data_IF_414791519102
#
_entry.id   IF_414791519102
#
_cell.length_a   1.000
_cell.length_b   1.000
_cell.length_c   1.000
_cell.angle_alpha   90.00
_cell.angle_beta   90.00
_cell.angle_gamma   90.00
#
_symmetry.space_group_name_H-M   'P 1'
#
loop_
_entity.id
_entity.type
_entity.pdbx_description
1 polymer ?
#
# COMPACT_ATOMS: atom_id res chain seq x y z
N UNK A 1 -26.74 -0.38 -4.91
CA UNK A 1 -26.74 0.86 -3.58
C UNK A 1 -25.31 1.11 -2.96
N UNK A 2 -24.74 -0.44 -2.54
CA UNK A 2 -23.63 -0.99 -1.77
C UNK A 2 -22.12 -0.59 -1.96
N UNK A 3 -22.30 -0.64 -3.83
CA UNK A 3 -21.35 -0.32 -4.45
C UNK A 3 -21.18 0.56 -4.13
N UNK A 4 -21.60 2.06 -4.23
CA UNK A 4 -20.69 3.37 -4.26
C UNK A 4 -20.52 3.62 -2.95
N UNK A 5 -20.54 2.87 -1.47
CA UNK A 5 -20.23 3.56 -0.40
C UNK A 5 -19.40 2.22 -0.09
N UNK A 6 -18.98 1.37 -0.87
CA UNK A 6 -17.78 0.46 -0.56
C UNK A 6 -16.79 1.64 -1.41
N UNK A 7 -16.94 2.16 -2.31
CA UNK A 7 -15.95 2.85 -2.87
C UNK A 7 -15.45 3.96 -2.46
N UNK A 8 -16.51 4.82 -1.83
CA UNK A 8 -16.49 5.92 -1.16
C UNK A 8 -15.26 5.57 0.07
N UNK A 9 -15.17 4.16 0.88
CA UNK A 9 -14.89 4.21 1.95
C UNK A 9 -13.76 3.74 1.56
N UNK A 10 -12.92 3.26 0.26
CA UNK A 10 -11.75 2.94 -0.12
C UNK A 10 -10.96 3.74 -0.66
N UNK A 11 -12.03 5.13 -1.23
CA UNK A 11 -11.21 5.93 -1.38
C UNK A 11 -10.57 7.03 -0.02
N UNK A 12 -11.67 6.84 1.24
CA UNK A 12 -11.16 7.98 1.98
C UNK A 12 -10.00 6.69 2.78
N UNK A 13 -10.17 5.08 2.66
CA UNK A 13 -9.06 4.41 2.99
C UNK A 13 -7.50 5.18 2.13
N UNK A 14 -7.52 5.08 1.35
CA UNK A 14 -6.45 5.39 0.39
C UNK A 14 -6.40 6.71 1.09
N UNK A 15 -6.96 8.12 0.86
CA UNK A 15 -6.10 8.86 1.31
C UNK A 15 -5.65 9.65 2.87
N UNK A 16 -6.39 8.41 3.59
CA UNK A 16 -5.98 8.66 5.20
C UNK A 16 -4.53 7.49 4.84
N UNK A 17 -4.04 6.59 4.21
CA UNK A 17 -2.89 6.22 4.26
C UNK A 17 -1.76 6.64 3.41
N UNK A 18 -1.91 8.22 2.42
CA UNK A 18 -1.22 9.52 1.94
C UNK A 18 -0.95 10.04 2.85
N UNK A 19 -1.80 10.41 3.94
CA UNK A 19 -1.69 11.68 4.83
C UNK A 19 -0.75 10.80 5.80
N UNK A 20 -0.97 9.45 6.24
CA UNK A 20 0.01 9.10 6.94
C UNK A 20 1.19 8.89 6.74
N UNK A 21 1.27 8.24 5.73
CA UNK A 21 2.35 8.22 5.05
C UNK A 21 3.36 9.36 5.42
N UNK A 22 2.86 10.80 4.64
CA UNK A 22 3.28 11.90 4.44
C UNK A 22 3.98 12.57 5.90
N UNK A 23 2.85 12.32 6.85
CA UNK A 23 2.81 12.16 8.29
C UNK A 23 4.08 11.70 9.21
N UNK A 24 4.67 10.96 8.49
CA UNK A 24 5.62 9.58 8.90
C UNK A 24 6.76 10.20 8.73
N UNK A 25 7.12 10.71 6.99
CA UNK A 25 8.05 10.94 6.65
C UNK A 25 9.11 11.90 6.86
N UNK A 26 9.10 12.62 8.45
CA UNK A 26 10.33 13.72 8.87
C UNK A 26 10.68 12.80 9.70
N UNK A 27 10.10 11.69 10.69
CA UNK A 27 10.55 10.73 11.53
C UNK A 27 11.56 9.25 10.31
N UNK A 28 11.20 8.75 9.50
CA UNK A 28 11.47 8.29 8.63
C UNK A 28 12.61 8.78 8.17
N UNK A 29 12.83 10.09 7.55
CA UNK A 29 14.06 10.90 7.34
C UNK A 29 15.16 11.21 8.80
N UNK A 30 14.44 11.57 9.74
CA UNK A 30 15.32 11.49 10.62
C UNK A 30 16.14 10.23 10.86
N UNK A 31 15.36 8.82 10.94
CA UNK A 31 16.00 7.89 11.35
C UNK A 31 17.16 7.34 10.17
N UNK A 32 17.07 7.79 9.00
CA UNK A 32 17.95 7.43 7.98
C UNK A 32 19.38 8.04 8.33
N UNK A 33 19.41 9.30 8.95
CA UNK A 33 20.44 10.47 9.31
C UNK A 33 21.80 9.52 10.43
N UNK A 34 20.95 8.20 11.19
CA UNK A 34 21.64 8.01 12.52
C UNK A 34 21.69 6.78 11.91
N UNK A 35 21.81 6.30 10.76
CA UNK A 35 22.66 4.95 10.18
C UNK A 35 23.69 5.40 9.53
N UNK A 36 24.82 4.42 10.03
CA UNK A 36 26.13 4.46 9.17
C UNK A 36 25.84 4.20 7.51
N UNK A 37 26.45 4.89 6.82
CA UNK A 37 26.78 4.69 5.42
C UNK A 37 26.87 3.28 5.09
N UNK A 38 27.63 2.89 5.62
CA UNK A 38 28.15 1.10 5.23
C UNK A 38 26.86 0.14 5.39
N UNK A 39 26.28 0.68 6.56
CA UNK A 39 24.61 -0.29 6.85
C UNK A 39 23.48 -0.29 6.13
N UNK A 40 23.67 1.30 5.13
CA UNK A 40 22.38 1.38 4.72
C UNK A 40 21.78 0.29 3.48
N UNK A 41 23.19 -0.15 2.75
CA UNK A 41 22.61 -1.38 1.53
C UNK A 41 22.46 -2.75 2.38
N UNK A 42 22.42 -2.58 2.87
CA UNK A 42 21.98 -3.77 3.76
C UNK A 42 20.50 -3.76 3.90
N UNK A 43 20.09 -2.44 5.13
CA UNK A 43 18.95 -1.89 5.25
C UNK A 43 18.00 -1.97 4.36
N UNK A 44 18.76 -1.29 2.96
CA UNK A 44 17.49 -0.91 1.29
C UNK A 44 17.50 -2.90 1.10
N UNK A 45 18.47 -3.88 1.60
CA UNK A 45 17.90 -4.98 1.21
C UNK A 45 17.23 -5.58 2.21
N UNK A 46 16.82 -5.52 3.56
CA UNK A 46 15.80 -5.95 4.25
C UNK A 46 14.45 -5.25 3.78
N UNK A 47 14.88 -3.77 3.77
CA UNK A 47 13.21 -3.46 3.66
C UNK A 47 12.94 -3.55 2.24
N UNK A 48 13.44 -4.18 0.87
CA UNK A 48 12.65 -4.15 -0.34
C UNK A 48 12.45 -6.04 -0.21
N UNK A 49 12.58 -6.49 0.83
CA UNK A 49 12.81 -8.30 0.82
C UNK A 49 11.16 -8.21 1.81
N UNK A 50 10.57 -7.08 2.61
CA UNK A 50 9.83 -6.64 3.48
C UNK A 50 8.55 -6.24 2.59
N UNK A 51 8.92 -5.20 1.36
CA UNK A 51 8.19 -4.86 0.74
C UNK A 51 7.43 -5.63 -0.30
N UNK A 52 8.26 -6.68 -1.07
CA UNK A 52 7.76 -7.53 -1.61
C UNK A 52 7.00 -9.02 -1.15
N UNK A 53 7.15 -8.91 0.38
CA UNK A 53 6.26 -10.17 1.16
C UNK A 53 5.45 -8.67 1.30
N UNK A 54 5.29 -7.87 2.06
CA UNK A 54 3.54 -7.12 1.95
C UNK A 54 3.38 -6.88 0.60
N UNK A 55 3.67 -6.78 -0.80
CA UNK A 55 2.60 -6.75 -1.53
C UNK A 55 2.40 -8.28 -1.90
N UNK A 56 3.24 -9.25 -1.60
CA UNK A 56 2.43 -10.42 -1.92
C UNK A 56 1.44 -10.53 -0.82
N UNK A 57 1.34 -10.73 0.65
CA UNK A 57 0.20 -10.43 1.47
C UNK A 57 -0.54 -9.32 0.81
N UNK A 58 -0.71 -8.17 0.38
CA UNK A 58 -1.40 -7.42 -0.05
C UNK A 58 -2.81 -8.16 -1.29
N UNK A 59 -1.87 -9.17 -2.03
CA UNK A 59 -2.37 -9.78 -3.27
C UNK A 59 -3.04 -10.73 -3.03
N UNK A 60 -2.52 -11.48 -1.99
CA UNK A 60 -3.52 -12.88 -0.88
C UNK A 60 -4.52 -12.18 -0.48
N UNK A 61 -4.89 -11.39 0.23
CA UNK A 61 -5.92 -10.68 0.90
C UNK A 61 -6.73 -9.52 0.16
N UNK A 62 -7.34 -10.18 -1.12
CA UNK A 62 -8.30 -9.47 -1.33
C UNK A 62 -9.81 -10.00 -1.53
N UNK A 63 -10.83 -8.49 -1.31
CA UNK A 63 -12.05 -8.64 -1.09
C UNK A 63 -12.78 -9.55 -1.67
N UNK A 64 -11.86 -10.17 -2.56
CA UNK A 64 -13.36 -11.44 -3.87
C UNK A 64 -12.96 -12.83 -2.65
N UNK A 65 -12.09 -12.22 -1.83
CA UNK A 65 -12.12 -13.89 -0.68
C UNK A 65 -12.82 -13.47 0.82
N UNK A 66 -13.42 -12.70 0.28
CA UNK A 66 -13.53 -11.60 1.99
C UNK A 66 -15.51 -11.86 1.92
N UNK A 67 -15.82 -12.20 3.39
CA UNK A 67 -17.53 -11.94 3.47
C UNK A 67 -17.96 -10.81 3.30
N UNK A 68 -18.12 -9.82 2.14
CA UNK A 68 -18.27 -8.82 2.32
C UNK A 68 -19.31 -8.49 2.24
N UNK A 69 -20.47 -9.22 2.25
CA UNK A 69 -22.28 -9.10 2.20
C UNK A 69 -22.36 -8.70 4.16
N UNK A 70 -21.31 -9.07 4.59
CA UNK A 70 -21.15 -8.88 6.34
C UNK A 70 -20.56 -7.71 6.94
N UNK A 71 -20.96 -7.01 7.83
CA UNK A 71 -20.01 -5.96 8.04
C UNK A 71 -18.91 -6.11 8.72
N UNK A 72 -18.84 -7.32 9.37
CA UNK A 72 -17.63 -7.70 9.94
C UNK A 72 -16.37 -8.30 8.98
N UNK A 73 -17.13 -8.74 7.74
CA UNK A 73 -16.05 -9.20 6.95
C UNK A 73 -15.51 -7.61 5.86
N UNK A 74 -16.64 -7.08 5.89
CA UNK A 74 -16.40 -5.36 4.93
C UNK A 74 -15.21 -4.67 6.11
N UNK A 75 -15.46 -4.63 7.31
CA UNK A 75 -14.45 -3.73 8.22
C UNK A 75 -13.41 -4.80 8.03
N UNK A 76 -12.90 -6.08 8.48
CA UNK A 76 -11.79 -6.84 8.00
C UNK A 76 -11.28 -6.72 6.69
N UNK A 77 -11.97 -6.74 5.83
CA UNK A 77 -10.84 -6.38 4.48
C UNK A 77 -10.62 -4.93 4.37
N UNK A 78 -11.19 -3.93 4.89
CA UNK A 78 -10.66 -2.44 4.93
C UNK A 78 -9.54 -2.73 5.65
N UNK A 79 -9.83 -3.02 6.61
CA UNK A 79 -8.61 -2.97 7.57
C UNK A 79 -7.01 -3.90 7.11
N UNK A 80 -7.41 -4.76 6.60
CA UNK A 80 -6.36 -5.90 5.97
C UNK A 80 -5.53 -4.85 4.97
N UNK A 81 -6.38 -4.49 3.84
CA UNK A 81 -5.77 -4.09 2.68
C UNK A 81 -5.32 -2.42 3.20
N UNK A 82 -5.73 -1.72 4.44
CA UNK A 82 -5.22 -0.26 4.83
C UNK A 82 -3.71 -0.81 5.26
N UNK A 83 -4.06 -1.65 6.39
CA UNK A 83 -2.13 -2.38 6.86
C UNK A 83 -1.63 -2.45 6.17
N UNK A 84 -1.32 -3.26 4.54
CA UNK A 84 -0.83 -3.72 3.68
C UNK A 84 -0.07 -2.82 2.73
N UNK A 85 -1.59 -1.67 2.35
CA UNK A 85 -1.33 -0.89 1.87
C UNK A 85 -0.25 0.25 2.13
N UNK A 86 -0.32 0.65 3.59
CA UNK A 86 0.03 1.44 4.50
C UNK A 86 1.80 1.08 5.16
N UNK A 87 1.63 -0.37 4.91
CA UNK A 87 3.69 -0.87 5.38
C UNK A 87 4.21 -0.09 3.21
N UNK A 88 3.48 -0.69 2.78
CA UNK A 88 3.90 -0.17 1.25
C UNK A 88 4.10 1.21 0.90
N UNK A 89 3.74 2.10 1.09
CA UNK A 89 3.95 3.23 1.18
C UNK A 89 4.92 3.89 2.08
N UNK A 90 4.98 3.33 3.50
CA UNK A 90 6.28 3.56 4.04
C UNK A 90 7.14 3.03 3.66
N UNK A 91 7.57 1.60 3.24
CA UNK A 91 8.23 1.10 2.92
C UNK A 91 9.04 1.66 1.40
N UNK A 92 8.33 2.01 0.50
CA UNK A 92 8.60 2.89 -0.71
C UNK A 92 9.27 4.62 -0.13
N UNK A 93 8.98 4.89 0.45
CA UNK A 93 8.99 6.47 1.54
C UNK A 93 10.94 6.10 1.72
N UNK A 94 10.94 4.93 2.49
CA UNK A 94 11.88 4.39 3.18
C UNK A 94 13.05 4.46 2.25
N UNK A 95 12.98 3.63 1.22
CA UNK A 95 13.53 3.10 0.10
C UNK A 95 14.13 4.68 -0.72
N UNK A 96 13.02 5.25 -1.32
CA UNK A 96 13.37 6.36 -1.82
C UNK A 96 14.28 7.21 -0.87
N UNK A 97 14.29 7.35 0.12
CA UNK A 97 14.93 7.86 1.03
C UNK A 97 16.64 7.50 1.35
N UNK A 98 16.70 6.01 1.31
CA UNK A 98 17.58 5.41 1.12
C UNK A 98 18.98 5.59 -0.10
N UNK A 99 17.92 5.51 -1.07
CA UNK A 99 18.58 5.54 -2.63
C UNK A 99 18.88 7.32 -2.61
N UNK A 100 18.19 8.03 -1.87
CA UNK A 100 18.48 9.81 -2.10
C UNK A 100 20.12 9.73 -1.46
N UNK A 101 20.55 9.18 -0.37
CA UNK A 101 21.63 9.26 0.37
C UNK A 101 23.10 8.52 -0.23
N UNK A 102 22.35 7.18 -0.73
CA UNK A 102 23.39 6.39 -1.38
C UNK A 102 23.62 6.57 -2.85
N UNK A 103 22.77 6.69 -3.69
CA UNK A 103 22.90 7.46 -4.99
C UNK A 103 21.69 8.62 -5.82
N UNK A 104 22.24 9.84 -4.93
CA UNK A 104 21.68 11.09 -5.26
C UNK A 104 21.25 11.25 -7.07
N UNK A 105 21.90 10.39 -8.11
CA UNK A 105 22.00 10.54 -9.25
C UNK A 105 20.99 10.22 -9.95
N UNK A 106 20.39 8.91 -9.17
CA UNK A 106 18.99 7.86 -10.11
C UNK A 106 18.23 8.37 -9.28
N UNK A 107 17.86 9.41 -8.19
CA UNK A 107 17.10 9.28 -7.25
C UNK A 107 16.09 9.79 -7.62
N UNK A 108 15.80 10.42 -9.08
CA UNK A 108 14.55 10.95 -9.46
C UNK A 108 13.66 9.76 -9.95
N UNK A 109 14.57 9.01 -10.58
CA UNK A 109 14.07 7.59 -11.39
C UNK A 109 13.51 6.64 -10.60
N UNK A 110 14.17 6.50 -8.98
CA UNK A 110 13.02 5.71 -7.96
C UNK A 110 12.14 6.52 -7.13
N UNK A 111 11.58 7.61 -7.47
CA UNK A 111 10.63 8.46 -7.04
C UNK A 111 9.66 8.15 -8.00
N UNK A 112 9.92 8.54 -9.29
CA UNK A 112 9.06 8.57 -10.22
C UNK A 112 8.17 6.38 -10.22
N UNK A 113 9.41 5.58 -10.19
CA UNK A 113 8.82 4.34 -9.95
C UNK A 113 8.50 3.88 -8.87
N UNK A 114 8.40 4.55 -7.83
CA UNK A 114 7.77 4.20 -6.46
C UNK A 114 6.63 4.76 -6.53
N UNK A 115 6.74 6.07 -7.24
CA UNK A 115 4.85 6.78 -7.15
C UNK A 115 4.48 5.57 -8.08
N UNK A 116 4.54 5.21 -9.25
CA UNK A 116 3.55 4.46 -10.60
C UNK A 116 3.50 3.08 -9.85
N UNK A 117 4.31 2.48 -8.73
CA UNK A 117 4.56 1.42 -8.58
C UNK A 117 2.95 1.64 -7.14
N UNK A 118 3.04 2.93 -6.26
CA UNK A 118 2.01 2.85 -5.29
C UNK A 118 0.66 3.42 -6.06
N UNK A 119 0.50 4.06 -7.14
CA UNK A 119 -1.07 4.23 -8.49
C UNK A 119 -1.23 3.16 -8.60
N UNK A 120 -0.13 2.11 -8.98
CA UNK A 120 -0.77 0.76 -9.54
C UNK A 120 -1.20 -0.19 -8.48
N UNK A 121 -1.28 0.18 -7.29
CA UNK A 121 -1.67 -0.66 -6.20
C UNK A 121 -2.50 -0.15 -5.51
N UNK A 122 -3.03 1.33 -5.53
CA UNK A 122 -4.36 1.86 -5.45
C UNK A 122 -4.87 1.49 -6.28
N UNK A 123 -4.94 1.53 -7.80
CA UNK A 123 -5.77 1.21 -8.83
C UNK A 123 -6.19 -0.53 -8.88
N UNK A 124 -5.37 -1.22 -8.21
CA UNK A 124 -5.77 -2.41 -7.90
C UNK A 124 -6.50 -3.30 -6.76
N UNK A 125 -6.35 -2.10 -6.04
CA UNK A 125 -7.25 -2.21 -4.74
C UNK A 125 -8.62 -1.50 -4.74
N UNK A 126 -8.55 -0.66 -6.18
CA UNK A 126 -10.41 -0.13 -5.84
C UNK A 126 -10.99 -1.36 -7.24
N UNK A 127 -9.76 -1.97 -8.20
CA UNK A 127 -10.07 -2.98 -9.53
C UNK A 127 -11.30 -4.12 -8.42
N UNK A 128 -9.92 -4.58 -7.21
CA UNK A 128 -10.60 -6.04 -6.33
C UNK A 128 -11.99 -6.04 -6.20
N UNK A 129 -12.01 -4.31 -5.62
CA UNK A 129 -13.24 -4.41 -4.93
C UNK A 129 -14.58 -4.33 -5.68
N UNK A 130 -13.81 -3.66 -7.19
CA UNK A 130 -15.43 -3.64 -8.19
C UNK A 130 -15.55 -5.19 -8.60
N UNK A 131 -14.73 -5.43 -9.12
CA UNK A 131 -14.74 -7.49 -9.76
C UNK A 131 -15.45 -7.82 -8.14
N UNK A 132 -15.26 -7.62 -6.61
CA UNK A 132 -15.88 -8.40 -5.82
C UNK A 132 -17.37 -8.26 -5.76
N UNK A 133 -17.73 -6.78 -6.28
CA UNK A 133 -19.36 -6.68 -6.44
C UNK A 133 -19.95 -7.25 -7.69
N UNK A 134 -19.22 -7.16 -8.43
CA UNK A 134 -20.10 -7.64 -9.76
C UNK A 134 -20.15 -9.35 -9.26
N UNK A 135 -19.73 -10.10 -8.77
CA UNK A 135 -19.71 -11.25 -8.52
C UNK A 135 -20.72 -11.58 -7.62
N UNK A 136 -21.30 -10.99 -6.25
CA UNK A 136 -22.17 -10.89 -5.23
C UNK A 136 -23.16 -10.72 -6.31
N UNK A 137 -23.40 -9.63 -6.83
CA UNK A 137 -24.59 -9.25 -7.75
C UNK A 137 -25.01 -10.33 -8.59
N UNK A 138 -24.00 -11.22 -9.40
CA UNK A 138 -24.31 -12.10 -10.02
C UNK A 138 -24.80 -13.28 -9.18
N UNK A 139 -24.14 -13.45 -8.28
CA UNK A 139 -24.76 -14.48 -7.11
C UNK A 139 -26.10 -14.59 -7.07
N UNK A 140 -26.44 -13.70 -6.28
CA UNK A 140 -27.83 -13.63 -6.21
C UNK A 140 -28.68 -13.14 -7.12
N UNK A 141 -28.45 -12.67 -8.35
CA UNK A 141 -29.52 -12.73 -9.41
C UNK A 141 -30.25 -13.96 -9.94
N UNK A 142 -29.41 -15.14 -9.50
CA UNK A 142 -29.42 -16.51 -9.81
C UNK A 142 -30.53 -16.82 -8.77
#
# INVERSE_FOLDING_TARGET
MKLKRHVQMNFLKNILIIIFALGLLPILAKSIHDIQLEQSSNLLLVISMLLVTVCFANFEFTYAKSEMNKPSGTFLALCSTFIFMFLIAIQLEYIVLIIKEIYPTVFPMFVGMSVLLYIGMILYDFWDLVRMEQRIEFKYKL
#
